data_IF_369377135186
#
_entry.id   IF_369377135186
#
_cell.length_a   1.000
_cell.length_b   1.000
_cell.length_c   1.000
_cell.angle_alpha   90.00
_cell.angle_beta   90.00
_cell.angle_gamma   90.00
#
_symmetry.space_group_name_H-M   'P 1'
#
loop_
_entity.id
_entity.type
_entity.pdbx_description
1 polymer ?
#
# COMPACT_ATOMS: atom_id res chain seq x y z
N UNK A 1 -0.31 1.23 -27.09
CA UNK A 1 -1.31 1.05 -25.74
C UNK A 1 -0.54 2.81 -25.36
N UNK A 2 -1.48 4.01 -25.38
CA UNK A 2 -0.78 5.30 -24.61
C UNK A 2 -0.59 5.20 -23.27
N UNK A 3 0.54 6.07 -23.09
CA UNK A 3 1.33 5.63 -21.68
C UNK A 3 0.31 6.26 -20.90
N UNK A 4 0.55 5.79 -19.86
CA UNK A 4 -0.48 5.17 -18.75
C UNK A 4 0.28 6.49 -17.40
N UNK A 5 -0.54 7.10 -16.36
CA UNK A 5 0.13 8.12 -15.71
C UNK A 5 -0.34 7.00 -14.29
N UNK A 6 0.59 6.92 -13.35
CA UNK A 6 0.67 6.54 -11.73
C UNK A 6 1.29 7.02 -10.76
N UNK A 7 0.44 7.44 -9.78
CA UNK A 7 1.19 8.06 -8.67
C UNK A 7 1.54 7.38 -7.26
N UNK A 8 2.49 6.62 -7.04
CA UNK A 8 3.16 5.73 -6.33
C UNK A 8 3.58 6.50 -4.99
N UNK A 9 2.59 7.11 -3.88
CA UNK A 9 2.87 7.38 -2.65
C UNK A 9 3.81 6.12 -1.77
N UNK A 10 5.17 6.51 -1.29
CA UNK A 10 5.63 5.61 -0.30
C UNK A 10 6.36 4.19 -1.71
N UNK A 11 7.13 5.01 -2.86
CA UNK A 11 7.56 4.35 -3.60
C UNK A 11 9.03 4.64 -4.25
N UNK A 12 9.94 5.04 -2.81
CA UNK A 12 11.26 4.83 -2.84
C UNK A 12 11.93 3.89 -2.08
N UNK A 13 10.72 3.35 -1.52
CA UNK A 13 10.78 1.88 -0.62
C UNK A 13 10.41 0.69 -0.74
N UNK A 14 10.79 -0.36 0.06
CA UNK A 14 10.10 -1.51 -0.01
C UNK A 14 8.79 -1.92 -1.48
N UNK A 15 7.39 -2.44 -1.05
CA UNK A 15 6.65 -2.73 -2.16
C UNK A 15 6.39 -1.17 -3.10
N UNK A 16 6.33 -0.75 -2.50
CA UNK A 16 6.55 0.46 -3.32
C UNK A 16 7.91 1.09 -4.12
N UNK A 17 8.96 0.58 -4.14
CA UNK A 17 9.65 0.73 -4.92
C UNK A 17 10.10 -0.38 -6.11
N UNK A 18 9.10 -1.56 -5.66
CA UNK A 18 8.84 -3.03 -6.35
C UNK A 18 7.72 -2.72 -7.36
N UNK A 19 7.04 -1.73 -6.73
CA UNK A 19 5.71 -1.45 -7.78
C UNK A 19 6.55 -0.36 -8.82
N UNK A 20 7.28 0.37 -8.77
CA UNK A 20 7.76 1.45 -9.09
C UNK A 20 8.88 0.56 -10.54
N UNK A 21 9.91 -0.18 -10.07
CA UNK A 21 10.75 -0.82 -10.84
C UNK A 21 9.64 -1.87 -12.08
N UNK A 22 8.47 -2.46 -11.18
CA UNK A 22 7.94 -3.33 -12.28
C UNK A 22 7.00 -2.49 -13.66
N UNK A 23 6.33 -1.31 -12.77
CA UNK A 23 5.79 -0.53 -13.99
C UNK A 23 6.58 0.19 -14.73
N UNK A 24 7.41 0.68 -14.28
CA UNK A 24 8.61 1.18 -15.03
C UNK A 24 8.95 0.46 -16.17
N UNK A 25 8.80 -0.98 -16.51
CA UNK A 25 9.33 -2.00 -17.51
C UNK A 25 7.94 -1.96 -18.70
N UNK A 26 7.17 -1.42 -18.17
CA UNK A 26 5.99 -1.11 -19.21
C UNK A 26 5.40 -0.02 -19.78
N UNK A 27 6.74 0.95 -19.81
CA UNK A 27 6.75 2.36 -20.17
C UNK A 27 5.75 3.57 -19.77
N UNK A 28 5.29 3.15 -18.57
CA UNK A 28 4.17 4.06 -18.21
C UNK A 28 5.22 5.54 -17.51
N UNK A 29 4.58 6.10 -17.06
CA UNK A 29 5.24 7.55 -16.32
C UNK A 29 4.91 7.18 -14.86
N UNK A 30 5.47 7.26 -13.78
CA UNK A 30 5.56 7.31 -12.52
C UNK A 30 6.08 8.33 -11.62
N UNK A 31 4.67 8.51 -10.76
CA UNK A 31 5.11 9.86 -10.36
C UNK A 31 5.01 9.27 -8.85
N UNK A 32 6.01 9.25 -8.21
CA UNK A 32 6.39 9.05 -6.85
C UNK A 32 6.33 10.04 -5.69
N UNK A 33 5.86 10.16 -4.95
CA UNK A 33 5.62 10.67 -3.81
C UNK A 33 6.53 10.42 -2.54
N UNK A 34 7.59 10.89 -1.92
CA UNK A 34 8.25 10.40 -1.14
C UNK A 34 8.93 11.78 -0.50
N UNK A 35 9.41 11.51 0.88
CA UNK A 35 10.37 12.16 1.49
C UNK A 35 11.59 12.23 0.42
N UNK A 36 12.47 11.00 0.21
CA UNK A 36 13.62 11.04 -0.38
C UNK A 36 13.37 10.53 -1.92
N UNK A 37 14.30 10.57 -2.43
CA UNK A 37 14.77 10.26 -3.78
C UNK A 37 15.91 9.20 -4.28
N UNK A 38 16.63 9.02 -2.88
CA UNK A 38 17.78 8.89 -3.93
C UNK A 38 18.25 7.12 -4.35
N UNK A 39 17.01 6.63 -4.08
CA UNK A 39 16.78 5.11 -4.68
C UNK A 39 16.35 5.35 -6.25
N UNK A 40 15.29 6.46 -6.38
CA UNK A 40 14.70 6.52 -7.76
C UNK A 40 15.52 7.42 -8.95
N UNK A 41 17.06 8.29 -8.47
CA UNK A 41 17.69 8.95 -9.20
C UNK A 41 18.01 8.17 -10.24
N UNK A 42 18.65 8.30 -11.44
CA UNK A 42 18.26 7.58 -12.90
C UNK A 42 17.21 6.29 -13.34
N UNK A 43 16.52 6.75 -12.82
CA UNK A 43 15.36 5.89 -13.11
C UNK A 43 14.43 6.77 -14.25
N UNK A 44 14.17 6.17 -15.42
CA UNK A 44 13.42 6.36 -16.48
C UNK A 44 12.67 6.56 -16.35
N UNK A 45 11.48 7.61 -16.69
CA UNK A 45 9.79 7.67 -16.69
C UNK A 45 9.40 7.74 -15.47
N UNK A 46 10.48 8.30 -14.58
CA UNK A 46 10.56 8.94 -12.73
C UNK A 46 9.82 9.75 -12.24
N UNK A 47 8.92 10.65 -12.08
CA UNK A 47 8.95 11.74 -11.39
C UNK A 47 9.30 11.69 -9.78
N UNK A 48 9.55 12.45 -9.28
CA UNK A 48 9.88 12.55 -7.90
C UNK A 48 9.09 13.32 -7.24
N UNK A 49 8.35 13.56 -6.60
CA UNK A 49 7.12 14.66 -5.64
C UNK A 49 7.91 14.15 -4.21
N UNK A 50 8.65 15.74 -3.64
CA UNK A 50 8.69 15.53 -2.07
C UNK A 50 7.33 15.94 -1.48
N UNK A 51 7.16 15.01 -0.79
CA UNK A 51 5.46 14.62 -0.01
C UNK A 51 6.03 13.84 1.35
N UNK A 52 5.71 14.48 2.35
CA UNK A 52 5.53 13.91 3.47
C UNK A 52 3.67 13.62 4.12
N UNK A 53 3.72 12.45 4.33
CA UNK A 53 2.28 12.02 4.39
C UNK A 53 1.36 12.48 5.62
N UNK A 54 2.54 12.80 6.66
CA UNK A 54 2.29 13.37 8.22
C UNK A 54 1.63 14.90 7.28
N UNK A 55 2.05 15.71 7.08
CA UNK A 55 1.86 16.91 6.42
C UNK A 55 1.63 17.21 4.68
N UNK A 56 0.69 16.54 4.28
CA UNK A 56 0.24 16.55 2.97
C UNK A 56 -0.02 18.11 2.73
N UNK A 57 0.58 18.75 1.47
CA UNK A 57 0.08 19.56 0.74
C UNK A 57 -1.04 19.32 0.24
N UNK A 58 -2.03 20.91 0.11
CA UNK A 58 -3.16 20.63 -0.18
C UNK A 58 -3.29 20.22 -1.71
N UNK A 59 -2.30 21.00 -2.90
CA UNK A 59 -2.04 20.38 -4.12
C UNK A 59 -0.89 19.76 -4.33
N UNK A 60 -1.13 18.65 -5.48
CA UNK A 60 0.70 17.71 -5.21
C UNK A 60 0.86 18.33 -6.61
N UNK A 61 2.01 19.80 -6.17
CA UNK A 61 2.91 20.25 -7.64
C UNK A 61 3.46 19.09 -8.60
N UNK A 62 3.07 19.47 -9.60
CA UNK A 62 3.82 18.30 -10.76
C UNK A 62 3.55 17.24 -11.16
N UNK A 63 1.88 16.95 -10.91
CA UNK A 63 1.16 15.88 -11.17
C UNK A 63 0.79 16.45 -12.52
N UNK A 64 0.41 15.12 -13.32
CA UNK A 64 -0.16 15.56 -14.58
C UNK A 64 -1.32 15.92 -14.55
N UNK A 65 -1.96 16.39 -15.75
CA UNK A 65 -3.48 16.32 -15.55
C UNK A 65 -4.30 15.25 -15.07
N UNK A 66 -3.77 14.11 -16.16
CA UNK A 66 -4.65 12.83 -15.93
C UNK A 66 -3.75 11.90 -15.05
N UNK A 67 -4.25 11.11 -14.11
CA UNK A 67 -4.30 9.68 -13.45
C UNK A 67 -4.58 8.82 -14.02
N UNK A 68 -4.24 7.38 -14.47
CA UNK A 68 -4.72 6.27 -14.45
C UNK A 68 -5.05 5.07 -13.42
N UNK A 69 -3.66 5.36 -12.49
CA UNK A 69 -3.72 5.14 -11.20
C UNK A 69 -3.12 5.56 -9.57
N UNK A 70 -3.29 5.16 -8.44
CA UNK A 70 -2.70 5.92 -7.40
C UNK A 70 -2.60 4.41 -6.24
N UNK A 71 -1.39 4.30 -5.82
CA UNK A 71 -0.99 3.30 -4.65
C UNK A 71 -0.81 4.42 -3.85
N UNK A 72 -1.23 3.76 -2.24
CA UNK A 72 -0.61 4.70 -0.88
C UNK A 72 0.04 3.35 -0.28
N UNK A 73 1.37 3.51 -0.19
CA UNK A 73 2.36 2.77 0.85
C UNK A 73 2.89 3.15 1.48
N UNK A 74 3.01 4.02 2.04
CA UNK A 74 3.65 4.41 3.51
C UNK A 74 2.79 3.26 4.57
N UNK A 75 3.29 3.11 5.70
CA UNK A 75 2.56 2.89 6.64
C UNK A 75 3.62 2.43 8.08
N UNK A 76 2.88 1.83 9.10
CA UNK A 76 3.77 1.88 10.12
C UNK A 76 3.93 0.54 10.52
N UNK A 77 4.64 0.02 11.36
CA UNK A 77 4.82 -1.11 12.26
C UNK A 77 5.26 -1.02 13.56
N UNK A 78 4.04 -0.68 14.42
CA UNK A 78 4.14 -0.20 15.91
C UNK A 78 3.43 -1.69 17.15
N UNK A 79 4.22 -2.60 17.27
CA UNK A 79 4.13 -3.46 18.03
C UNK A 79 4.17 -3.33 19.69
N UNK A 80 3.17 -3.01 20.41
CA UNK A 80 3.54 -2.66 22.22
C UNK A 80 2.30 -3.72 22.63
N UNK A 81 2.25 -3.84 23.60
CA UNK A 81 1.15 -4.95 24.81
C UNK A 81 0.41 -3.27 24.57
N UNK A 82 -1.02 -4.15 24.57
CA UNK A 82 -1.88 -2.74 24.67
C UNK A 82 -1.75 -2.08 26.17
N UNK A 83 -1.31 -2.31 27.16
CA UNK A 83 -1.30 -1.12 28.08
C UNK A 83 -0.38 -0.51 28.44
N UNK A 84 0.61 -1.01 27.26
CA UNK A 84 1.80 0.50 27.00
C UNK A 84 1.24 1.27 26.20
N UNK A 85 0.46 0.83 24.95
CA UNK A 85 0.10 2.29 23.66
C UNK A 85 -0.75 2.84 24.82
N UNK A 86 0.15 4.12 23.88
CA UNK A 86 0.00 5.77 24.50
C UNK A 86 -1.36 6.02 23.63
N UNK A 87 -2.27 7.09 23.44
CA UNK A 87 -3.19 7.84 23.00
C UNK A 87 -2.38 8.40 21.75
N UNK A 88 -0.95 8.83 21.92
CA UNK A 88 -0.09 9.40 20.37
C UNK A 88 0.46 8.20 19.46
N UNK A 89 0.50 7.00 19.82
CA UNK A 89 0.86 5.82 19.43
C UNK A 89 -0.06 5.38 18.74
N UNK A 90 -1.38 5.43 18.93
CA UNK A 90 -2.71 5.57 17.99
C UNK A 90 -2.97 6.29 17.33
N UNK A 91 -2.20 7.86 17.40
CA UNK A 91 -2.83 8.85 16.36
C UNK A 91 -1.53 9.38 15.37
N UNK A 92 -0.28 8.73 15.93
CA UNK A 92 0.28 8.19 14.76
C UNK A 92 0.08 7.42 13.71
N UNK A 93 0.24 6.36 13.88
CA UNK A 93 -0.68 5.20 13.32
C UNK A 93 -2.05 5.28 12.28
N UNK A 94 -2.86 6.36 12.79
CA UNK A 94 -4.20 6.73 11.78
C UNK A 94 -3.16 7.78 11.26
N UNK A 95 -2.42 8.67 11.84
CA UNK A 95 -1.67 9.59 10.62
C UNK A 95 -1.03 9.44 9.53
N UNK A 96 -0.50 7.90 9.59
CA UNK A 96 0.67 7.67 8.69
C UNK A 96 -0.11 6.76 7.36
N UNK A 97 -0.87 5.67 8.27
CA UNK A 97 -1.74 5.13 7.82
C UNK A 97 -2.99 4.95 7.01
N UNK A 98 -3.84 6.14 7.50
CA UNK A 98 -5.10 6.67 6.99
C UNK A 98 -5.16 8.12 6.86
N UNK A 99 -5.38 8.93 7.63
CA UNK A 99 -5.30 10.06 7.45
C UNK A 99 -4.38 10.74 6.02
N UNK A 100 -3.25 10.57 6.13
CA UNK A 100 -2.27 10.48 4.86
C UNK A 100 -2.88 10.04 3.50
N UNK A 101 -3.33 8.72 3.52
CA UNK A 101 -4.08 8.08 2.34
C UNK A 101 -5.00 8.87 1.82
N UNK A 102 -6.47 9.41 3.17
CA UNK A 102 -7.59 10.73 2.69
C UNK A 102 -6.53 11.90 2.29
N UNK A 103 -6.17 12.70 2.56
CA UNK A 103 -5.62 13.57 2.21
C UNK A 103 -5.07 13.52 0.83
N UNK A 104 -4.03 12.53 0.65
CA UNK A 104 -3.36 12.84 -1.03
C UNK A 104 -4.13 11.92 -2.03
N UNK A 105 -5.20 11.19 -1.73
CA UNK A 105 -6.25 10.93 -2.30
C UNK A 105 -7.28 12.27 -2.71
N UNK A 106 -7.68 13.05 -1.67
CA UNK A 106 -8.20 13.90 -2.24
C UNK A 106 -7.92 15.12 -2.97
N UNK A 107 -6.46 14.86 -2.70
CA UNK A 107 -5.61 16.07 -3.25
C UNK A 107 -5.79 15.50 -4.99
N UNK A 108 -5.23 14.55 -5.37
CA UNK A 108 -5.30 13.94 -6.90
C UNK A 108 -6.63 13.23 -7.25
N UNK A 109 -8.04 13.57 -6.81
CA UNK A 109 -9.23 12.68 -7.12
C UNK A 109 -9.13 13.41 -8.39
N UNK A 110 -9.05 15.09 -8.88
CA UNK A 110 -9.53 15.49 -9.34
C UNK A 110 -8.86 15.06 -10.95
N UNK A 111 -7.10 14.63 -10.78
CA UNK A 111 -6.55 14.06 -11.73
C UNK A 111 -6.96 12.69 -11.78
N UNK A 112 -7.23 11.77 -11.07
CA UNK A 112 -8.05 10.35 -11.56
C UNK A 112 -8.94 10.64 -12.15
N UNK A 113 -10.02 11.25 -12.01
CA UNK A 113 -11.53 11.57 -12.33
C UNK A 113 -11.09 12.03 -14.03
N UNK A 114 -10.50 12.45 -14.28
CA UNK A 114 -9.98 13.13 -15.99
C UNK A 114 -9.81 11.35 -16.74
N UNK A 115 -9.17 10.32 -15.86
CA UNK A 115 -9.08 9.26 -16.85
C UNK A 115 -9.99 8.86 -17.89
N UNK A 116 -9.60 9.01 -18.77
CA UNK A 116 -10.76 8.58 -20.33
C UNK A 116 -11.23 6.98 -19.87
N UNK A 117 -10.23 5.89 -19.51
CA UNK A 117 -10.55 4.54 -19.65
C UNK A 117 -11.03 4.18 -18.28
N UNK A 118 -11.29 5.32 -17.04
CA UNK A 118 -11.16 4.58 -16.00
C UNK A 118 -9.88 5.14 -15.04
N UNK A 119 -9.98 4.68 -13.64
CA UNK A 119 -9.04 4.77 -12.68
C UNK A 119 -8.62 3.82 -11.97
N UNK A 120 -7.52 3.11 -11.17
CA UNK A 120 -7.55 2.62 -9.87
C UNK A 120 -6.86 2.86 -8.56
N UNK A 121 -7.67 3.24 -7.56
CA UNK A 121 -6.56 3.46 -6.40
C UNK A 121 -6.52 2.06 -5.46
N UNK A 122 -5.35 1.96 -5.08
CA UNK A 122 -4.79 1.26 -4.14
C UNK A 122 -4.19 0.90 -2.85
N UNK A 123 -4.62 1.02 -2.07
CA UNK A 123 -4.63 0.96 -0.41
C UNK A 123 -3.68 -0.27 0.03
N UNK A 124 -3.23 -0.22 1.63
CA UNK A 124 -2.82 -1.44 2.05
C UNK A 124 -3.18 -1.66 3.30
N UNK A 125 -3.73 -2.35 3.63
CA UNK A 125 -4.41 -3.45 4.89
C UNK A 125 -3.16 -4.02 5.25
N UNK A 126 -3.35 -5.23 6.33
CA UNK A 126 -2.75 -6.09 6.66
C UNK A 126 -3.80 -7.55 7.37
N UNK A 127 -2.89 -8.47 7.29
CA UNK A 127 -3.56 -9.28 7.98
C UNK A 127 -4.17 -9.50 9.28
N UNK A 128 -3.83 -8.57 10.27
CA UNK A 128 -3.51 -8.23 11.87
C UNK A 128 -5.12 -7.87 11.58
N UNK A 129 -5.87 -7.23 10.78
CA UNK A 129 -7.26 -6.94 10.74
C UNK A 129 -8.41 -7.86 11.06
N UNK A 130 -7.68 -8.67 10.44
CA UNK A 130 -8.70 -10.19 9.84
C UNK A 130 -8.19 -11.06 10.66
N UNK A 131 -7.52 -11.57 11.23
CA UNK A 131 -6.51 -12.57 11.82
C UNK A 131 -6.56 -12.57 13.46
N UNK A 132 -6.59 -10.95 13.87
CA UNK A 132 -6.43 -10.83 15.25
C UNK A 132 -4.85 -11.14 15.89
N UNK A 133 -4.14 -10.35 15.94
CA UNK A 133 -2.76 -10.50 16.60
C UNK A 133 -2.16 -9.63 17.44
N UNK A 134 -1.61 -10.58 18.72
CA UNK A 134 -1.25 -9.85 20.17
C UNK A 134 -0.25 -8.84 19.57
N UNK A 135 -0.45 -7.92 20.18
CA UNK A 135 0.43 -6.89 20.12
C UNK A 135 0.15 -5.63 18.86
N UNK A 136 -1.08 -5.72 18.16
CA UNK A 136 -1.20 -4.82 17.08
C UNK A 136 -2.40 -3.98 17.06
N UNK A 137 -2.68 -3.90 18.24
CA UNK A 137 -4.23 -3.10 18.48
C UNK A 137 -4.49 -1.98 17.96
N UNK A 138 -2.85 -0.88 17.71
CA UNK A 138 -2.60 0.27 17.13
C UNK A 138 -3.00 0.36 15.88
N UNK A 139 -2.06 -0.51 15.02
CA UNK A 139 -1.88 -0.87 13.56
C UNK A 139 -3.46 -2.00 13.01
N UNK A 140 -3.80 -2.31 13.70
CA UNK A 140 -5.02 -2.73 13.23
C UNK A 140 -6.40 -2.44 13.09
N UNK A 141 -6.14 -1.12 14.04
CA UNK A 141 -6.93 -0.26 14.25
C UNK A 141 -7.06 1.00 12.97
N UNK A 142 -5.64 0.94 12.54
CA UNK A 142 -5.97 1.93 11.73
C UNK A 142 -5.82 0.97 10.31
N UNK A 143 -5.19 0.39 10.51
CA UNK A 143 -5.73 -0.47 8.56
C UNK A 143 -7.10 -1.29 8.76
N UNK A 144 -7.73 -1.46 9.80
CA UNK A 144 -9.62 -1.39 9.82
C UNK A 144 -10.08 -0.21 9.08
N UNK A 145 -9.20 1.39 9.33
CA UNK A 145 -10.01 2.20 9.16
C UNK A 145 -9.80 2.36 7.22
N UNK A 146 -8.59 1.79 6.90
CA UNK A 146 -8.33 1.64 5.62
C UNK A 146 -9.03 1.15 4.73
N UNK A 147 -9.69 -0.47 5.07
CA UNK A 147 -10.60 -1.11 4.68
C UNK A 147 -11.63 -0.28 4.70
N UNK A 148 -12.44 0.21 5.59
CA UNK A 148 -13.57 1.07 5.75
C UNK A 148 -13.59 1.65 4.80
N UNK A 149 -12.55 2.85 4.79
CA UNK A 149 -12.43 3.58 3.32
C UNK A 149 -12.55 2.74 1.89
N UNK A 150 -11.83 2.07 2.17
CA UNK A 150 -11.55 1.16 0.89
C UNK A 150 -12.85 0.78 0.17
N UNK A 151 -14.18 0.44 0.47
CA UNK A 151 -15.09 -0.03 0.48
C UNK A 151 -15.89 1.35 0.28
N UNK A 152 -15.75 2.02 0.83
CA UNK A 152 -17.12 3.13 0.66
C UNK A 152 -16.47 4.06 -0.10
N UNK A 153 -15.32 4.42 -0.69
CA UNK A 153 -14.73 4.77 -1.85
C UNK A 153 -14.96 3.91 -3.30
N UNK A 154 -14.89 2.97 -2.68
CA UNK A 154 -15.08 2.11 -4.20
C UNK A 154 -17.00 2.16 -4.60
N UNK A 155 -17.93 2.30 -3.81
CA UNK A 155 -18.80 2.67 -3.90
C UNK A 155 -19.57 3.93 -4.45
N UNK A 156 -18.72 5.18 -4.37
CA UNK A 156 -18.40 6.65 -4.51
C UNK A 156 -18.31 6.72 -5.56
N UNK A 157 -17.13 6.12 -5.45
CA UNK A 157 -16.62 6.26 -7.37
C UNK A 157 -16.17 5.38 -8.57
N UNK A 158 -17.20 4.67 -8.34
CA UNK A 158 -18.05 3.51 -9.08
C UNK A 158 -18.65 4.19 -10.27
N UNK A 159 -18.75 3.72 -11.37
CA UNK A 159 -17.87 2.81 -12.14
C UNK A 159 -16.75 3.38 -12.59
N UNK A 160 -16.30 4.65 -12.40
CA UNK A 160 -15.52 5.49 -12.96
C UNK A 160 -13.95 5.20 -12.69
N UNK A 161 -13.76 4.96 -11.01
CA UNK A 161 -12.92 4.67 -10.46
C UNK A 161 -13.14 2.87 -9.14
N UNK A 162 -11.74 2.37 -9.62
CA UNK A 162 -12.04 1.09 -9.04
C UNK A 162 -10.47 1.49 -7.73
N UNK A 163 -11.34 0.27 -6.29
CA UNK A 163 -10.68 1.01 -5.20
C UNK A 163 -10.69 -0.32 -4.50
N UNK A 164 -9.17 -0.55 -4.23
CA UNK A 164 -8.94 -1.97 -3.82
C UNK A 164 -7.77 -2.08 -2.72
N UNK A 165 -7.57 -2.89 -1.85
CA UNK A 165 -6.59 -3.08 -0.92
C UNK A 165 -6.02 -4.41 -1.02
N UNK A 166 -4.83 -4.28 -0.52
CA UNK A 166 -3.87 -5.74 -0.08
C UNK A 166 -3.53 -5.61 1.24
N UNK A 167 -3.98 -6.73 1.96
CA UNK A 167 -3.66 -7.18 3.36
C UNK A 167 -2.56 -8.10 3.28
N UNK A 168 -1.43 -7.59 3.26
CA UNK A 168 -0.20 -8.26 3.46
C UNK A 168 0.01 -9.08 4.58
N UNK A 169 0.65 -10.29 4.97
CA UNK A 169 1.38 -10.50 6.30
C UNK A 169 2.62 -10.16 5.85
N UNK A 170 3.85 -11.05 6.81
CA UNK A 170 5.05 -10.29 7.19
C UNK A 170 5.57 -10.45 5.83
N UNK A 171 6.48 -9.40 4.81
CA UNK A 171 6.79 -9.18 3.83
C UNK A 171 7.98 -8.80 3.94
N UNK A 172 9.73 -9.37 3.61
CA UNK A 172 10.57 -8.50 2.95
C UNK A 172 10.64 -7.29 3.01
N UNK A 173 11.07 -6.42 3.58
CA UNK A 173 11.40 -4.79 3.41
C UNK A 173 11.84 -4.40 4.35
N UNK A 174 12.37 -3.20 4.36
CA UNK A 174 12.79 -2.39 4.89
C UNK A 174 11.98 -1.87 6.27
N UNK A 175 10.83 -1.62 6.16
CA UNK A 175 9.66 -1.74 7.19
C UNK A 175 9.65 -2.43 8.14
N UNK A 176 10.03 -3.75 7.85
CA UNK A 176 10.33 -5.08 8.73
C UNK A 176 11.22 -5.36 9.31
N UNK A 177 12.68 -4.79 8.82
CA UNK A 177 13.45 -5.17 9.23
C UNK A 177 13.82 -5.61 10.28
N UNK A 178 13.10 -4.63 11.43
CA UNK A 178 13.55 -4.88 12.86
C UNK A 178 12.77 -6.51 13.25
N UNK A 179 11.89 -6.92 12.69
CA UNK A 179 10.96 -8.29 13.04
C UNK A 179 11.79 -9.35 12.53
N UNK A 180 12.62 -8.83 11.38
CA UNK A 180 13.33 -10.04 10.31
C UNK A 180 15.02 -10.53 10.84
N UNK A 181 15.78 -9.62 11.88
CA UNK A 181 16.58 -8.78 12.19
C UNK A 181 17.62 -9.93 12.75
N UNK A 182 16.98 -11.33 12.42
CA UNK A 182 17.97 -12.62 12.62
C UNK A 182 17.54 -13.68 11.71
N UNK A 183 18.12 -14.67 11.50
CA UNK A 183 17.70 -15.88 10.98
C UNK A 183 16.94 -16.82 11.45
N UNK A 184 17.18 -17.03 13.19
CA UNK A 184 16.77 -17.69 13.77
C UNK A 184 14.73 -16.67 13.75
N UNK A 185 14.83 -15.35 13.65
CA UNK A 185 13.70 -14.66 13.82
C UNK A 185 13.15 -14.67 12.19
N UNK A 186 13.51 -14.77 11.34
CA UNK A 186 13.48 -15.56 9.87
C UNK A 186 12.71 -16.16 9.89
N UNK A 187 13.17 -17.64 9.91
CA UNK A 187 12.93 -18.74 10.16
C UNK A 187 11.36 -19.01 11.30
N UNK A 188 11.45 -18.63 12.39
CA UNK A 188 10.02 -18.65 13.11
C UNK A 188 9.04 -17.71 12.71
N UNK A 189 8.77 -16.91 11.86
CA UNK A 189 8.20 -15.85 10.92
C UNK A 189 7.72 -17.10 9.84
N UNK A 190 8.62 -17.54 9.10
CA UNK A 190 8.27 -18.28 7.91
C UNK A 190 7.68 -19.81 8.34
N UNK A 191 7.84 -20.40 9.44
CA UNK A 191 7.15 -21.67 10.36
C UNK A 191 5.57 -21.42 10.29
N UNK A 192 5.40 -20.06 10.80
CA UNK A 192 3.79 -19.55 11.32
C UNK A 192 3.37 -19.87 9.97
N UNK A 193 3.69 -19.26 8.78
CA UNK A 193 2.37 -19.32 7.19
C UNK A 193 2.75 -20.70 6.91
N UNK A 194 1.26 -20.96 6.26
CA UNK A 194 1.09 -21.89 5.44
C UNK A 194 2.46 -22.80 4.69
N UNK A 195 2.67 -21.64 3.78
CA UNK A 195 3.66 -21.41 2.71
C UNK A 195 4.75 -21.35 2.97
N UNK A 196 5.34 -21.68 4.32
CA UNK A 196 6.62 -21.67 5.18
C UNK A 196 8.05 -20.87 4.57
N UNK A 197 6.79 -19.73 3.83
CA UNK A 197 8.19 -18.37 3.73
C UNK A 197 7.13 -17.05 4.77
N UNK A 198 7.98 -16.02 3.93
CA UNK A 198 7.79 -15.04 4.07
C UNK A 198 7.73 -14.33 2.83
N UNK A 199 6.82 -13.31 3.27
CA UNK A 199 6.38 -12.72 1.37
C UNK A 199 7.60 -11.86 1.43
N UNK A 200 7.91 -11.75 0.43
CA UNK A 200 8.85 -10.72 -0.86
C UNK A 200 7.65 -9.24 -1.09
N UNK A 201 8.68 -8.48 -1.31
CA UNK A 201 8.04 -6.97 -1.98
C UNK A 201 7.58 -7.30 -3.10
N UNK A 202 8.01 -8.14 -4.10
CA UNK A 202 7.64 -8.80 -5.07
C UNK A 202 6.24 -9.58 -5.41
N UNK A 203 6.09 -10.15 -4.31
CA UNK A 203 4.69 -11.24 -4.20
C UNK A 203 3.60 -10.14 -4.31
N UNK A 204 3.88 -8.99 -3.61
CA UNK A 204 2.92 -8.36 -3.28
C UNK A 204 2.73 -6.90 -4.25
N UNK A 205 4.00 -6.51 -4.97
CA UNK A 205 4.01 -5.94 -6.16
C UNK A 205 3.17 -6.59 -7.53
N UNK A 206 3.15 -7.53 -7.52
CA UNK A 206 2.68 -8.18 -8.95
C UNK A 206 1.49 -8.51 -8.51
N UNK A 207 0.74 -8.72 -7.20
CA UNK A 207 -0.71 -8.11 -6.93
C UNK A 207 -1.04 -6.80 -7.47
N UNK A 208 -0.50 -5.46 -6.98
CA UNK A 208 -1.11 -4.65 -6.96
C UNK A 208 -0.80 -4.06 -8.51
N UNK A 209 0.01 -4.96 -9.13
CA UNK A 209 0.41 -4.40 -10.94
C UNK A 209 -1.29 -5.73 -11.20
N UNK A 210 -1.45 -6.11 -11.22
CA UNK A 210 -2.90 -7.16 -11.69
C UNK A 210 -3.88 -5.91 -11.06
N UNK A 211 -3.99 -5.44 -10.18
CA UNK A 211 -5.26 -4.63 -9.40
C UNK A 211 -5.10 -3.42 -9.84
N UNK A 212 -4.38 -2.62 -10.75
CA UNK A 212 -4.02 -1.83 -11.61
C UNK A 212 -4.38 -2.00 -12.81
N UNK A 213 -4.01 -2.75 -13.50
CA UNK A 213 -4.42 -3.21 -14.80
C UNK A 213 -6.33 -3.08 -15.04
N UNK A 214 -6.33 -3.16 -16.50
CA UNK A 214 -7.51 -3.71 -16.94
C UNK A 214 -8.15 -4.84 -16.67
N UNK A 215 -7.59 -5.55 -16.86
CA UNK A 215 -7.43 -7.15 -16.14
C UNK A 215 -8.32 -7.54 -14.85
N UNK A 216 -7.95 -6.12 -14.14
CA UNK A 216 -8.93 -6.37 -12.70
C UNK A 216 -10.47 -5.11 -12.96
N UNK A 217 -11.04 -5.35 -14.71
CA UNK A 217 -11.68 -4.45 -14.36
C UNK A 217 -13.08 -4.63 -13.98
N UNK A 218 -13.42 -5.69 -13.74
CA UNK A 218 -14.99 -6.12 -12.62
C UNK A 218 -14.38 -6.69 -11.43
N UNK A 219 -13.43 -6.01 -10.65
CA UNK A 219 -12.92 -5.47 -9.19
C UNK A 219 -12.90 -4.48 -8.32
N UNK A 220 -13.56 -4.00 -7.75
CA UNK A 220 -13.79 -3.20 -7.00
C UNK A 220 -14.22 -3.38 -5.32
N UNK A 221 -14.01 -2.45 -4.31
CA UNK A 221 -14.56 -2.58 -2.83
C UNK A 221 -13.96 -3.79 -2.46
N UNK A 222 -12.73 -4.64 -3.17
CA UNK A 222 -11.87 -5.80 -2.18
C UNK A 222 -10.56 -5.97 -1.61
N UNK A 223 -10.72 -6.29 -0.24
CA UNK A 223 -9.61 -6.79 -0.48
C UNK A 223 -9.02 -7.99 -0.12
N UNK A 224 -7.52 -7.75 -0.50
CA UNK A 224 -7.03 -9.23 -0.93
C UNK A 224 -6.01 -9.72 -0.30
N UNK A 225 -6.33 -10.88 0.49
CA UNK A 225 -5.12 -11.24 1.54
C UNK A 225 -3.92 -12.09 0.72
N UNK A 226 -2.86 -11.28 0.96
CA UNK A 226 -1.24 -11.71 0.36
C UNK A 226 -0.35 -11.81 1.59
N UNK A 227 -0.92 -13.49 2.03
CA UNK A 227 -0.39 -13.58 3.40
C UNK A 227 0.10 -15.19 3.51
N UNK A 228 0.44 -15.79 2.32
CA UNK A 228 0.70 -17.05 2.52
C UNK A 228 -0.19 -18.22 2.92
N UNK A 229 -1.66 -17.69 3.19
CA UNK A 229 -2.37 -18.03 3.61
C UNK A 229 -2.56 -18.64 4.98
N UNK A 230 -2.24 -17.10 6.01
CA UNK A 230 -2.35 -17.50 7.19
C UNK A 230 -3.13 -16.67 7.68
N UNK A 231 -3.96 -16.09 7.12
CA UNK A 231 -5.81 -15.73 7.48
C UNK A 231 -6.58 -16.46 6.87
N UNK A 232 -6.33 -17.86 6.30
CA UNK A 232 -7.47 -18.30 5.37
C UNK A 232 -7.79 -20.14 5.65
N UNK A 233 -6.28 -20.59 6.06
CA UNK A 233 -5.92 -21.69 6.35
C UNK A 233 -5.29 -22.33 8.23
N UNK A 234 -6.08 -23.28 8.57
CA UNK A 234 -5.23 -23.99 9.33
C UNK A 234 -4.75 -25.09 9.38
N UNK A 235 -3.26 -25.06 9.67
CA UNK A 235 -2.55 -26.51 9.13
C UNK A 235 -2.26 -26.76 10.43
N UNK A 236 -2.73 -28.19 9.79
CA UNK A 236 -2.98 -29.48 11.17
C UNK A 236 -0.97 -30.22 11.40
N UNK A 237 -0.17 -30.11 12.13
CA UNK A 237 0.88 -30.97 12.04
C UNK A 237 0.46 -32.27 12.22
#
# INVERSE_FOLDING_TARGET
MDSRNFLIVGGSSGVGLEIVNELKSQRDEIYVGSRTSDKLAGLERVHHLKLDVKEPPEHLEGLPDVLHGFVYCPGTIRLKPFQRLTRDDFLEDLQVNFLGAVHVIQACLPNLKKSPTGASILLFSTVAVTTGMPFHASIAGAKGAVEGLTRSLAAELAPRIRVNAIAPSLTDTPLAAGLLSSEEKRQAAAERHPMKRIGSAQDIARLALFLLSDDAGWITGQVFHADGGMNALRTFK
#
